data_IF_333399296619
#
_entry.id   IF_333399296619
#
_cell.length_a   1.000
_cell.length_b   1.000
_cell.length_c   1.000
_cell.angle_alpha   90.00
_cell.angle_beta   90.00
_cell.angle_gamma   90.00
#
_symmetry.space_group_name_H-M   'P 1'
#
loop_
_entity.id
_entity.type
_entity.pdbx_description
1 polymer ?
#
# COMPACT_ATOMS: atom_id res chain seq x y z
N UNK A 1 72.29 21.74 1.91
CA UNK A 1 70.46 21.17 0.78
C UNK A 1 70.16 20.06 1.82
N UNK A 2 71.12 19.38 2.36
CA UNK A 2 69.81 18.44 3.38
C UNK A 2 68.94 18.93 4.57
N UNK A 3 69.23 20.02 5.00
CA UNK A 3 68.49 20.37 6.22
C UNK A 3 67.15 20.89 5.43
N UNK A 4 67.19 21.52 4.39
CA UNK A 4 66.00 21.69 3.87
C UNK A 4 65.06 20.93 3.35
N UNK A 5 65.56 19.68 3.17
CA UNK A 5 64.85 18.04 2.53
C UNK A 5 64.09 17.69 3.78
N UNK A 6 64.54 17.55 4.77
CA UNK A 6 64.27 17.21 6.42
C UNK A 6 63.47 18.07 7.39
N UNK A 7 63.09 19.12 6.27
CA UNK A 7 61.74 19.95 7.07
C UNK A 7 60.67 20.11 5.75
N UNK A 8 61.10 19.84 4.18
CA UNK A 8 59.53 19.62 3.35
C UNK A 8 59.45 17.84 3.67
N UNK A 9 60.07 17.22 4.23
CA UNK A 9 59.87 15.59 4.36
C UNK A 9 58.89 15.73 5.41
N UNK A 10 59.09 16.76 6.85
CA UNK A 10 57.99 16.66 7.96
C UNK A 10 57.30 16.91 8.20
N UNK A 11 56.74 18.33 6.63
CA UNK A 11 55.82 18.81 6.65
C UNK A 11 55.04 18.24 6.09
N UNK A 12 55.75 17.56 4.90
CA UNK A 12 54.72 16.53 3.94
C UNK A 12 53.88 15.56 4.77
N UNK A 13 54.44 14.90 5.88
CA UNK A 13 54.07 14.08 7.33
C UNK A 13 53.51 14.37 7.66
N UNK A 14 53.40 15.66 8.41
CA UNK A 14 52.55 16.51 8.88
C UNK A 14 50.85 16.72 8.47
N UNK A 15 51.31 17.54 6.99
CA UNK A 15 49.76 17.47 6.33
C UNK A 15 49.62 15.51 5.87
N UNK A 16 49.91 15.09 5.48
CA UNK A 16 49.29 13.76 5.21
C UNK A 16 48.89 13.48 6.62
N UNK A 17 49.21 13.14 8.14
CA UNK A 17 48.88 13.17 9.25
C UNK A 17 47.82 13.76 9.79
N UNK A 18 47.42 14.94 9.06
CA UNK A 18 46.11 16.05 9.25
C UNK A 18 45.40 15.60 8.35
N UNK A 19 45.73 15.29 7.46
CA UNK A 19 44.72 15.02 6.30
C UNK A 19 43.91 13.19 6.41
N UNK A 20 44.85 12.72 7.04
CA UNK A 20 44.19 11.20 7.53
C UNK A 20 43.47 11.53 8.70
N UNK A 21 43.92 12.15 9.85
CA UNK A 21 43.07 12.49 10.87
C UNK A 21 41.68 13.19 10.60
N UNK A 22 41.67 14.11 9.67
CA UNK A 22 40.54 15.07 9.13
C UNK A 22 39.41 13.83 7.97
N UNK A 23 39.77 12.70 7.55
CA UNK A 23 39.32 11.91 6.38
C UNK A 23 38.49 11.12 7.70
N UNK A 24 39.73 10.58 8.77
CA UNK A 24 39.12 9.25 10.01
C UNK A 24 37.88 10.37 10.71
N UNK A 25 37.92 11.56 11.37
CA UNK A 25 37.10 12.57 11.91
C UNK A 25 35.95 12.49 10.89
N UNK A 26 36.35 12.44 9.94
CA UNK A 26 34.79 12.91 8.77
C UNK A 26 33.91 11.58 8.38
N UNK A 27 34.44 10.64 8.73
CA UNK A 27 34.03 9.45 8.64
C UNK A 27 33.75 8.45 10.20
N UNK A 28 33.60 9.50 11.25
CA UNK A 28 33.11 9.17 12.60
C UNK A 28 31.92 9.63 12.55
N UNK A 29 31.81 10.66 11.96
CA UNK A 29 30.46 11.52 12.36
C UNK A 29 29.24 10.75 11.92
N UNK A 30 28.51 10.57 12.79
CA UNK A 30 27.01 9.87 13.25
C UNK A 30 26.51 10.40 11.98
N UNK A 31 25.91 9.52 11.28
CA UNK A 31 25.12 10.18 10.13
C UNK A 31 23.13 10.00 10.63
N UNK A 32 22.66 10.86 10.37
CA UNK A 32 21.23 11.06 11.00
C UNK A 32 20.05 10.14 9.55
N UNK A 33 19.66 9.27 9.50
CA UNK A 33 18.79 9.13 8.64
C UNK A 33 17.12 9.24 9.17
N UNK A 34 16.51 10.19 8.61
CA UNK A 34 15.30 10.57 8.86
C UNK A 34 13.63 9.96 8.24
N UNK A 35 12.95 9.06 8.60
CA UNK A 35 12.36 8.42 8.70
C UNK A 35 10.78 9.42 8.92
N UNK A 36 9.77 9.16 7.49
CA UNK A 36 8.37 9.79 8.23
C UNK A 36 8.01 8.59 7.66
N UNK A 37 6.85 8.20 8.91
CA UNK A 37 5.69 7.55 9.17
C UNK A 37 4.74 7.96 10.00
N UNK A 38 3.31 7.51 9.70
CA UNK A 38 2.39 7.74 10.38
C UNK A 38 1.95 7.04 11.69
N UNK A 39 1.65 7.51 12.25
CA UNK A 39 1.41 6.43 14.02
C UNK A 39 -0.14 5.45 13.77
N UNK A 40 0.12 4.43 14.11
CA UNK A 40 -0.68 3.59 14.20
C UNK A 40 -0.85 2.92 12.40
N UNK A 41 -1.85 1.58 12.62
CA UNK A 41 -1.42 0.73 11.64
C UNK A 41 -2.51 1.13 10.42
N UNK A 42 -2.18 0.35 9.25
CA UNK A 42 -3.61 0.79 8.41
C UNK A 42 -5.08 0.62 8.30
N UNK A 43 -4.90 0.15 9.80
CA UNK A 43 -6.61 -0.73 10.38
C UNK A 43 -6.97 0.04 11.12
N UNK A 44 -6.90 1.45 11.30
CA UNK A 44 -7.48 2.59 12.42
C UNK A 44 -7.44 2.03 13.54
N UNK A 45 -6.52 1.70 14.04
CA UNK A 45 -6.25 1.76 15.38
C UNK A 45 -5.73 2.85 15.98
N UNK A 46 -6.56 3.30 17.22
CA UNK A 46 -6.45 4.54 17.70
C UNK A 46 -4.89 4.46 18.22
N UNK A 47 -3.94 5.71 17.88
CA UNK A 47 -2.76 6.21 18.63
C UNK A 47 -2.28 4.80 19.42
N UNK A 48 -1.42 4.11 18.95
CA UNK A 48 0.22 3.58 19.12
C UNK A 48 1.03 4.93 18.71
N UNK A 49 1.66 5.81 19.71
CA UNK A 49 2.63 6.24 19.84
C UNK A 49 4.01 5.20 19.13
N UNK A 50 4.08 3.81 19.17
CA UNK A 50 5.14 3.16 18.76
C UNK A 50 4.49 2.40 17.33
N UNK A 51 5.80 2.67 17.12
CA UNK A 51 6.05 1.46 15.90
C UNK A 51 6.50 0.59 16.38
N UNK A 52 6.29 -0.95 16.63
CA UNK A 52 7.05 -2.06 17.48
C UNK A 52 8.38 -2.89 16.40
N UNK A 53 7.30 -2.62 15.13
CA UNK A 53 8.08 -3.28 14.09
C UNK A 53 8.97 -2.48 13.50
N UNK A 54 8.83 -1.27 13.47
CA UNK A 54 10.01 -0.12 12.94
C UNK A 54 10.89 -0.02 14.10
N UNK A 55 10.94 0.19 15.68
CA UNK A 55 11.95 0.07 16.41
C UNK A 55 12.71 -0.98 16.23
N UNK A 56 11.73 -2.15 16.01
CA UNK A 56 13.09 -3.39 15.50
C UNK A 56 14.12 -3.35 14.54
N UNK A 57 13.44 -3.02 13.87
CA UNK A 57 14.25 -3.28 12.51
C UNK A 57 15.40 -2.10 12.51
N UNK A 58 14.88 -0.72 13.05
CA UNK A 58 16.03 0.57 13.77
C UNK A 58 17.28 -0.21 14.32
N UNK A 59 16.43 -1.03 15.28
CA UNK A 59 17.53 -1.44 16.54
C UNK A 59 18.64 -2.12 15.48
N UNK A 60 18.11 -3.50 14.49
CA UNK A 60 18.67 -4.21 13.65
C UNK A 60 19.52 -3.52 12.88
N UNK A 61 18.88 -2.42 12.12
CA UNK A 61 20.07 -1.39 11.08
C UNK A 61 20.90 -0.96 11.61
N UNK A 62 20.99 -0.20 12.58
CA UNK A 62 21.82 0.39 13.70
C UNK A 62 22.90 -0.27 14.18
N UNK A 63 22.56 -1.63 14.53
CA UNK A 63 23.82 -2.50 14.47
C UNK A 63 24.60 -3.07 13.83
N UNK A 64 23.97 -2.90 12.86
CA UNK A 64 25.27 -3.40 11.43
C UNK A 64 25.84 -2.30 10.41
N UNK A 65 25.35 -1.06 11.17
CA UNK A 65 25.52 0.04 10.80
C UNK A 65 25.85 1.45 11.88
N UNK A 66 26.76 1.32 12.73
CA UNK A 66 27.21 1.87 13.99
C UNK A 66 27.25 3.25 13.93
N UNK A 67 27.17 3.86 12.61
CA UNK A 67 27.44 5.32 12.16
C UNK A 67 26.65 5.79 11.90
N UNK A 68 25.43 5.21 11.41
CA UNK A 68 24.17 5.59 11.37
C UNK A 68 23.17 5.95 12.20
N UNK A 69 22.76 6.94 12.88
CA UNK A 69 21.76 7.04 13.95
C UNK A 69 20.48 7.01 12.85
N UNK A 70 19.03 6.29 13.32
CA UNK A 70 17.59 6.16 12.77
C UNK A 70 16.68 7.19 13.76
N UNK A 71 16.21 8.09 12.84
CA UNK A 71 15.32 8.89 14.03
C UNK A 71 13.75 8.93 13.23
N UNK A 72 12.89 8.45 13.68
CA UNK A 72 11.83 9.00 12.88
C UNK A 72 10.83 9.99 14.13
N UNK A 73 9.96 10.88 13.61
CA UNK A 73 8.41 11.71 14.26
C UNK A 73 7.53 10.60 14.23
N UNK A 74 6.94 10.07 15.89
CA UNK A 74 6.33 9.87 16.31
C UNK A 74 4.85 10.16 16.78
N UNK A 75 3.61 9.65 16.44
CA UNK A 75 2.74 10.37 16.65
C UNK A 75 1.42 11.68 15.77
N UNK A 76 2.01 11.23 14.31
CA UNK A 76 1.68 11.93 12.93
C UNK A 76 0.05 11.34 12.49
N UNK A 77 -1.11 11.62 12.65
CA UNK A 77 -2.05 10.18 12.50
C UNK A 77 -2.26 10.16 11.63
N UNK A 78 -2.53 9.12 10.70
CA UNK A 78 -2.45 8.69 9.52
C UNK A 78 -3.81 9.72 8.50
N UNK A 79 -4.84 10.26 9.36
CA UNK A 79 -5.41 11.01 8.41
C UNK A 79 -4.70 12.36 8.26
N UNK A 80 -3.87 12.94 9.11
CA UNK A 80 -2.84 14.43 9.20
C UNK A 80 -1.46 13.97 7.98
N UNK A 81 -1.19 12.49 7.75
CA UNK A 81 0.02 12.37 7.72
C UNK A 81 0.13 13.01 5.91
N UNK A 82 -0.72 12.93 5.15
CA UNK A 82 -0.43 13.31 3.93
C UNK A 82 -0.55 15.03 4.15
N UNK A 83 -0.95 15.67 4.80
CA UNK A 83 -1.08 17.07 4.85
C UNK A 83 0.50 17.63 4.94
N UNK A 84 0.96 16.82 6.40
CA UNK A 84 2.49 17.03 7.13
C UNK A 84 3.25 16.42 5.94
N UNK A 85 3.25 15.65 5.41
CA UNK A 85 4.60 15.35 4.21
C UNK A 85 4.40 16.12 2.98
N UNK A 86 3.17 16.63 2.61
CA UNK A 86 2.98 17.98 1.80
C UNK A 86 3.97 18.98 2.19
N UNK A 87 3.37 19.49 3.42
CA UNK A 87 4.18 20.19 4.01
C UNK A 87 5.68 20.53 4.38
N UNK A 88 6.21 19.01 4.42
CA UNK A 88 7.72 18.64 4.65
C UNK A 88 8.21 19.02 3.15
N UNK A 89 7.90 18.72 2.27
CA UNK A 89 8.23 18.95 1.21
C UNK A 89 7.71 20.26 0.73
N UNK A 90 7.31 20.93 0.81
CA UNK A 90 7.30 22.07 0.33
C UNK A 90 8.17 22.91 1.10
N UNK A 91 8.71 23.33 2.47
CA UNK A 91 9.42 23.15 3.17
C UNK A 91 11.12 22.67 2.67
N UNK A 92 10.91 22.05 1.87
CA UNK A 92 12.58 20.79 1.77
C UNK A 92 13.18 20.55 3.40
N UNK A 93 12.11 20.06 4.00
CA UNK A 93 12.52 19.32 5.21
C UNK A 93 11.94 17.99 5.23
N UNK A 94 12.09 17.35 4.38
CA UNK A 94 10.92 15.85 3.98
C UNK A 94 12.09 15.39 4.64
N UNK A 95 11.24 14.00 5.25
CA UNK A 95 12.65 12.96 5.34
C UNK A 95 13.46 12.18 4.29
N UNK A 96 14.70 11.50 4.47
CA UNK A 96 14.93 10.94 4.16
C UNK A 96 14.55 9.72 3.32
N UNK A 97 13.95 8.71 4.19
CA UNK A 97 12.47 7.93 3.61
C UNK A 97 11.33 8.34 4.13
N UNK A 98 10.25 8.02 3.58
CA UNK A 98 8.96 8.15 4.34
C UNK A 98 7.89 7.39 3.51
N UNK A 99 6.82 6.46 4.19
CA UNK A 99 6.13 6.30 3.34
C UNK A 99 5.38 7.07 2.47
N UNK A 100 4.62 6.45 1.12
CA UNK A 100 4.07 7.42 0.32
C UNK A 100 2.87 7.21 0.50
N UNK A 101 1.99 8.19 0.78
CA UNK A 101 0.02 8.02 0.27
C UNK A 101 0.03 7.75 -0.98
N UNK A 102 -1.04 6.84 -1.10
CA UNK A 102 -1.39 5.81 -2.36
C UNK A 102 -1.65 7.15 -3.47
N UNK A 103 -2.71 7.99 -2.98
CA UNK A 103 -3.07 9.04 -3.22
C UNK A 103 -2.22 10.38 -4.24
N UNK A 104 -1.24 10.44 -3.48
CA UNK A 104 -0.47 11.63 -3.90
C UNK A 104 1.48 10.67 -4.79
N UNK A 105 1.00 9.65 -4.37
CA UNK A 105 2.47 8.36 -5.55
C UNK A 105 2.75 9.37 -6.93
N UNK A 106 1.62 9.22 -8.00
CA UNK A 106 1.66 10.15 -8.76
C UNK A 106 2.18 11.30 -8.92
N UNK A 107 1.66 11.98 -7.97
CA UNK A 107 2.05 13.98 -7.71
C UNK A 107 3.29 13.61 -7.60
N UNK A 108 3.54 13.14 -6.39
CA UNK A 108 5.21 13.24 -5.73
C UNK A 108 6.50 12.44 -6.88
N UNK A 109 6.09 11.41 -7.45
CA UNK A 109 6.76 10.62 -8.59
C UNK A 109 7.39 11.55 -9.92
N UNK A 110 5.81 12.25 -10.30
CA UNK A 110 6.09 13.50 -11.75
C UNK A 110 6.73 14.46 -11.40
N UNK A 111 6.23 14.99 -9.92
CA UNK A 111 7.70 16.44 -9.41
C UNK A 111 8.67 16.64 -9.32
N UNK A 112 9.37 15.10 -9.17
CA UNK A 112 10.60 14.88 -8.51
C UNK A 112 10.82 15.20 -7.28
N UNK A 113 9.83 14.67 -6.24
CA UNK A 113 9.80 14.83 -4.97
C UNK A 113 10.50 13.45 -4.61
N UNK A 114 10.39 12.10 -5.78
CA UNK A 114 10.90 11.34 -5.01
C UNK A 114 12.19 10.78 -5.68
N UNK A 115 12.99 9.98 -5.69
CA UNK A 115 14.18 9.52 -6.42
C UNK A 115 14.09 8.43 -6.81
N UNK A 116 14.11 8.13 -8.02
CA UNK A 116 14.33 6.96 -8.74
C UNK A 116 14.93 5.64 -7.96
N UNK A 117 14.76 4.33 -7.73
CA UNK A 117 15.28 3.27 -7.17
C UNK A 117 15.82 2.08 -7.78
N UNK A 118 16.23 2.71 -9.38
CA UNK A 118 15.89 1.52 -10.19
C UNK A 118 17.79 1.50 -10.18
N UNK A 119 18.97 2.08 -10.07
CA UNK A 119 19.99 2.17 -9.86
C UNK A 119 20.53 1.59 -8.69
N UNK A 120 19.55 1.13 -7.25
CA UNK A 120 19.60 0.96 -6.26
C UNK A 120 19.12 -0.13 -6.13
N UNK A 121 18.18 -0.89 -6.53
CA UNK A 121 17.83 -1.88 -6.33
C UNK A 121 18.21 -3.26 -7.45
N UNK A 122 18.72 -4.27 -6.88
CA UNK A 122 18.98 -5.69 -7.57
C UNK A 122 18.03 -6.30 -8.41
N UNK A 123 18.22 -7.04 -9.17
CA UNK A 123 16.87 -7.95 -9.81
C UNK A 123 16.44 -9.08 -9.13
N UNK A 124 17.38 -9.99 -7.93
CA UNK A 124 17.17 -10.32 -6.63
C UNK A 124 15.69 -9.67 -5.80
N UNK A 125 16.50 -8.14 -5.71
CA UNK A 125 15.30 -7.44 -4.46
C UNK A 125 14.21 -7.12 -5.24
N UNK A 126 14.31 -7.02 -6.76
CA UNK A 126 12.79 -6.87 -7.58
C UNK A 126 12.11 -7.47 -7.45
N UNK A 127 12.18 -9.18 -7.46
CA UNK A 127 11.72 -10.24 -7.64
C UNK A 127 11.39 -10.33 -6.46
N UNK A 128 11.63 -9.77 -5.30
CA UNK A 128 11.01 -10.62 -3.88
C UNK A 128 9.82 -10.10 -3.30
N UNK A 129 9.55 -9.14 -4.45
CA UNK A 129 7.97 -8.61 -3.88
C UNK A 129 7.02 -9.04 -5.16
N UNK A 130 5.75 -9.14 -4.54
CA UNK A 130 4.95 -9.72 -5.52
C UNK A 130 4.50 -8.51 -6.67
N UNK A 131 4.62 -9.14 -7.81
CA UNK A 131 4.85 -8.26 -9.02
C UNK A 131 3.57 -6.84 -9.03
N UNK A 132 2.16 -7.41 -8.68
CA UNK A 132 1.36 -6.11 -8.33
C UNK A 132 1.68 -5.48 -7.19
N UNK A 133 1.89 -5.41 -6.13
CA UNK A 133 2.74 -4.45 -5.35
C UNK A 133 3.74 -3.74 -5.42
N UNK A 134 4.48 -4.48 -6.49
CA UNK A 134 5.95 -3.79 -6.86
C UNK A 134 5.78 -2.60 -8.04
N UNK A 135 4.76 -3.14 -8.94
CA UNK A 135 4.16 -2.34 -9.86
C UNK A 135 3.65 -1.60 -9.27
N UNK A 136 2.71 -1.01 -8.04
CA UNK A 136 2.19 0.18 -7.49
C UNK A 136 3.32 2.00 -6.82
N UNK A 137 4.49 1.03 -6.67
CA UNK A 137 5.60 2.08 -6.85
C UNK A 137 6.23 2.21 -7.93
N UNK A 138 5.69 2.12 -8.96
CA UNK A 138 6.18 2.71 -10.60
C UNK A 138 5.25 3.39 -11.08
N UNK A 139 6.30 4.81 -11.57
CA UNK A 139 5.74 5.77 -12.23
C UNK A 139 6.34 5.88 -13.59
N UNK A 140 5.14 5.88 -14.56
CA UNK A 140 6.10 5.36 -16.27
C UNK A 140 7.03 4.88 -16.26
N UNK A 141 6.91 3.20 -15.59
CA UNK A 141 7.99 2.11 -15.89
C UNK A 141 8.99 2.23 -14.60
N UNK A 142 9.13 3.47 -14.08
CA UNK A 142 10.21 3.95 -13.06
C UNK A 142 10.03 3.93 -11.55
N UNK A 143 10.80 2.68 -10.95
CA UNK A 143 10.75 2.30 -9.14
C UNK A 143 10.32 4.05 -8.52
N UNK A 144 9.83 3.87 -7.52
CA UNK A 144 10.07 5.31 -7.04
C UNK A 144 9.82 4.93 -5.61
N UNK A 145 8.88 3.93 -5.00
CA UNK A 145 8.53 3.28 -3.68
C UNK A 145 8.51 1.91 -4.04
N UNK A 146 9.02 1.39 -2.26
CA UNK A 146 8.76 -0.36 -2.44
C UNK A 146 7.31 -0.56 -1.85
N UNK A 147 6.84 -1.69 -1.95
CA UNK A 147 5.68 -2.23 -0.95
C UNK A 147 6.28 -2.44 0.36
N UNK A 148 5.93 -1.63 1.41
CA UNK A 148 6.21 -1.66 2.88
C UNK A 148 4.73 -3.07 3.31
N UNK A 149 3.79 -2.95 2.91
CA UNK A 149 2.68 -3.81 3.87
C UNK A 149 1.69 -3.91 1.87
N UNK A 150 1.12 -4.96 2.67
CA UNK A 150 -0.07 -5.40 1.21
C UNK A 150 -1.39 -5.85 1.68
N UNK A 151 -2.54 -4.94 1.39
CA UNK A 151 -3.88 -5.34 2.19
C UNK A 151 -4.62 -5.80 0.98
N UNK A 152 -4.75 -7.08 0.66
CA UNK A 152 -5.64 -7.96 -0.75
C UNK A 152 -7.36 -7.48 0.29
N UNK A 153 -8.24 -6.97 -0.91
CA UNK A 153 -9.67 -7.60 -0.72
C UNK A 153 -9.54 -8.54 -0.91
N UNK A 154 -10.28 -9.85 -0.05
CA UNK A 154 -10.58 -10.72 -1.08
C UNK A 154 -12.32 -10.93 -0.79
N UNK A 155 -12.73 -12.13 -1.09
CA UNK A 155 -14.02 -12.39 -1.32
C UNK A 155 -14.28 -13.34 -0.62
N UNK A 156 -14.83 -12.61 0.79
CA UNK A 156 -15.26 -13.29 1.97
C UNK A 156 -16.60 -14.12 1.54
N UNK A 157 -17.00 -15.60 2.35
CA UNK A 157 -17.89 -16.52 1.64
C UNK A 157 -18.69 -17.12 3.58
N UNK A 158 -20.42 -16.78 3.32
CA UNK A 158 -21.18 -17.00 4.12
C UNK A 158 -21.03 -18.45 3.93
N UNK A 159 -20.71 -19.57 4.17
CA UNK A 159 -20.37 -21.13 4.32
C UNK A 159 -22.09 -21.50 4.27
N UNK A 160 -22.15 -21.08 5.86
CA UNK A 160 -23.69 -21.65 6.32
C UNK A 160 -25.05 -21.22 5.76
N UNK A 161 -24.76 -19.92 4.99
CA UNK A 161 -26.15 -19.57 3.83
C UNK A 161 -26.01 -19.94 3.00
N UNK A 162 -24.72 -20.68 2.46
CA UNK A 162 -24.43 -21.02 0.87
C UNK A 162 -25.18 -22.67 1.23
N UNK A 163 -24.79 -23.67 2.39
CA UNK A 163 -25.43 -24.86 2.54
C UNK A 163 -26.76 -24.79 2.94
N UNK A 164 -27.45 -23.63 3.40
CA UNK A 164 -28.62 -23.71 3.73
C UNK A 164 -29.52 -23.51 2.64
N UNK A 165 -28.64 -22.90 1.65
CA UNK A 165 -29.48 -22.71 -0.06
C UNK A 165 -29.05 -24.13 -0.91
N UNK A 166 -28.78 -24.98 -0.36
CA UNK A 166 -27.84 -26.06 -0.97
C UNK A 166 -26.58 -25.76 -2.25
N UNK A 167 -26.31 -24.58 -1.85
CA UNK A 167 -25.19 -24.34 -3.03
C UNK A 167 -23.71 -24.35 -2.54
N UNK A 168 -23.19 -25.25 -3.12
CA UNK A 168 -21.87 -25.38 -3.15
C UNK A 168 -20.83 -24.08 -2.71
N UNK A 169 -20.04 -24.09 -2.14
CA UNK A 169 -18.73 -23.34 -2.32
C UNK A 169 -18.15 -22.77 -3.92
N UNK A 170 -17.98 -21.48 -4.12
CA UNK A 170 -17.25 -21.93 -5.44
C UNK A 170 -15.82 -22.15 -4.95
N UNK A 171 -15.43 -23.33 -6.31
CA UNK A 171 -13.77 -23.47 -6.38
C UNK A 171 -13.27 -22.70 -7.42
N UNK A 172 -11.47 -22.90 -7.18
CA UNK A 172 -10.66 -21.73 -8.17
C UNK A 172 -11.35 -21.87 -9.28
N UNK A 173 -11.26 -20.19 -10.44
CA UNK A 173 -11.70 -20.32 -11.48
C UNK A 173 -13.04 -20.19 -11.91
N UNK A 174 -14.16 -19.73 -11.00
CA UNK A 174 -15.45 -19.31 -10.55
C UNK A 174 -15.18 -18.09 -11.51
N UNK A 175 -16.45 -17.55 -12.42
CA UNK A 175 -16.41 -16.90 -13.03
C UNK A 175 -17.34 -15.44 -12.61
N UNK A 176 -17.55 -14.43 -13.19
CA UNK A 176 -18.45 -13.77 -13.07
C UNK A 176 -20.12 -13.69 -13.08
N UNK A 177 -20.13 -14.73 -13.86
CA UNK A 177 -21.23 -15.23 -14.22
C UNK A 177 -22.19 -16.33 -13.55
N UNK A 178 -21.22 -17.22 -13.31
CA UNK A 178 -20.95 -18.08 -11.74
C UNK A 178 -21.47 -17.26 -10.12
N UNK A 179 -20.80 -16.22 -10.57
CA UNK A 179 -21.03 -15.26 -9.15
C UNK A 179 -22.52 -14.49 -9.49
N UNK A 180 -22.90 -14.44 -10.09
CA UNK A 180 -24.32 -13.29 -10.29
C UNK A 180 -25.15 -14.52 -10.36
N UNK A 181 -24.97 -15.80 -10.93
CA UNK A 181 -26.27 -16.77 -10.89
C UNK A 181 -26.34 -17.19 -9.31
N UNK A 182 -25.46 -17.70 -8.55
CA UNK A 182 -25.27 -17.48 -7.19
C UNK A 182 -25.99 -16.54 -6.46
N UNK A 183 -25.49 -14.97 -6.77
CA UNK A 183 -26.14 -14.17 -6.25
C UNK A 183 -27.70 -14.40 -6.05
N UNK A 184 -27.96 -14.03 -7.68
CA UNK A 184 -29.65 -14.31 -7.65
C UNK A 184 -29.92 -15.20 -7.15
N UNK A 185 -29.29 -16.82 -6.71
CA UNK A 185 -30.45 -17.85 -6.17
C UNK A 185 -30.56 -17.72 -4.74
N UNK A 186 -29.48 -16.69 -4.17
CA UNK A 186 -29.84 -16.57 -2.30
C UNK A 186 -30.25 -15.91 -3.32
N UNK A 187 -30.77 -14.29 -3.19
CA UNK A 187 -31.03 -13.15 -2.95
C UNK A 187 -32.87 -13.26 -3.41
N UNK A 188 -33.64 -13.17 -2.21
CA UNK A 188 -35.06 -13.85 -1.81
C UNK A 188 -35.72 -13.05 -0.70
N UNK A 189 -36.83 -12.93 -0.39
CA UNK A 189 -37.81 -13.05 0.55
C UNK A 189 -37.72 -14.27 1.61
N UNK A 190 -37.42 -14.18 2.26
CA UNK A 190 -37.20 -15.17 2.97
C UNK A 190 -38.59 -15.61 4.36
N UNK A 191 -39.49 -14.93 4.28
CA UNK A 191 -40.58 -14.91 5.16
C UNK A 191 -41.97 -14.87 4.41
N UNK A 192 -41.91 -14.30 3.22
CA UNK A 192 -43.00 -14.01 2.44
C UNK A 192 -43.36 -13.12 2.50
N UNK A 193 -43.08 -11.49 2.91
CA UNK A 193 -44.26 -10.50 3.11
C UNK A 193 -43.81 -9.66 2.12
N UNK A 194 -43.59 -10.11 0.96
CA UNK A 194 -42.83 -9.53 -0.37
C UNK A 194 -41.74 -8.43 -0.41
N UNK A 195 -40.64 -8.54 0.70
CA UNK A 195 -39.79 -7.54 0.57
C UNK A 195 -38.63 -8.57 0.87
N UNK A 196 -37.67 -8.70 0.26
CA UNK A 196 -36.65 -9.30 0.04
C UNK A 196 -35.75 -9.15 1.29
N UNK A 197 -34.89 -10.18 1.82
CA UNK A 197 -34.50 -10.38 3.50
C UNK A 197 -32.97 -11.18 3.41
N UNK A 198 -32.52 -12.02 2.42
CA UNK A 198 -31.69 -12.07 1.73
C UNK A 198 -31.11 -12.10 0.39
N UNK A 199 -29.63 -11.76 1.03
CA UNK A 199 -28.86 -11.18 -0.45
C UNK A 199 -27.31 -11.63 -0.79
N UNK A 200 -27.34 -11.69 -1.69
CA UNK A 200 -25.90 -12.23 -2.50
C UNK A 200 -24.79 -11.64 -1.79
N UNK A 201 -24.85 -10.27 -2.04
CA UNK A 201 -23.82 -9.20 -1.85
C UNK A 201 -23.71 -8.43 -1.38
N UNK A 202 -22.67 -8.19 -0.29
CA UNK A 202 -22.78 -6.28 0.14
C UNK A 202 -21.12 -5.90 -0.28
N UNK A 203 -21.47 -4.61 -0.35
CA UNK A 203 -19.97 -3.59 -0.65
C UNK A 203 -19.15 -4.19 -2.01
N UNK A 204 -19.50 -4.60 -2.48
CA UNK A 204 -19.15 -4.89 -3.82
C UNK A 204 -19.01 -4.01 -4.73
N UNK A 205 -17.81 -3.21 -5.38
CA UNK A 205 -17.95 -1.95 -5.68
C UNK A 205 -17.57 -2.16 -7.01
N UNK A 206 -17.95 -0.64 -8.46
CA UNK A 206 -17.44 -0.60 -9.92
C UNK A 206 -16.14 -0.96 -10.24
N UNK A 207 -15.10 -0.70 -9.05
CA UNK A 207 -13.71 -0.79 -9.42
C UNK A 207 -13.50 -2.21 -9.60
N UNK A 208 -13.55 -3.37 -8.05
CA UNK A 208 -13.85 -4.26 -8.31
C UNK A 208 -14.49 -5.38 -9.18
N UNK A 209 -15.85 -4.70 -10.14
CA UNK A 209 -16.29 -5.12 -11.06
C UNK A 209 -15.38 -5.10 -12.72
N UNK A 210 -14.63 -3.76 -12.29
CA UNK A 210 -14.00 -3.68 -13.54
C UNK A 210 -12.79 -4.34 -13.61
N UNK A 211 -12.05 -4.31 -12.91
CA UNK A 211 -10.94 -5.44 -12.58
C UNK A 211 -10.90 -6.66 -13.24
N UNK A 212 -12.42 -7.28 -12.40
CA UNK A 212 -13.32 -8.41 -12.89
C UNK A 212 -13.21 -9.06 -13.95
N UNK A 213 -13.63 -7.77 -15.05
CA UNK A 213 -13.60 -7.81 -16.68
C UNK A 213 -12.21 -7.53 -17.39
N UNK A 214 -11.04 -7.26 -16.52
CA UNK A 214 -9.95 -6.95 -16.85
C UNK A 214 -9.62 -5.38 -17.53
N UNK A 215 -10.29 -4.39 -16.90
CA UNK A 215 -10.00 -3.38 -17.08
C UNK A 215 -9.47 -2.20 -15.91
N UNK A 216 -9.15 -0.99 -16.40
CA UNK A 216 -8.00 -0.23 -15.72
C UNK A 216 -8.95 0.96 -15.93
N UNK A 217 -8.87 1.36 -14.78
CA UNK A 217 -9.31 3.08 -15.12
C UNK A 217 -8.42 4.02 -15.60
N UNK A 218 -7.61 3.56 -15.34
CA UNK A 218 -5.68 4.59 -15.82
C UNK A 218 -5.07 3.58 -16.65
N UNK A 219 -4.57 3.91 -17.20
CA UNK A 219 -3.87 3.70 -18.82
C UNK A 219 -2.74 4.45 -18.91
N UNK A 220 -1.84 4.35 -20.05
CA UNK A 220 -0.50 5.16 -20.50
C UNK A 220 -1.40 6.81 -21.51
N UNK A 221 -2.42 6.02 -21.71
CA UNK A 221 -3.61 7.16 -22.47
C UNK A 221 -4.01 8.45 -21.48
N UNK A 222 -4.41 8.02 -20.00
CA UNK A 222 -4.83 8.71 -18.91
C UNK A 222 -5.74 8.13 -18.01
N UNK A 223 -7.05 8.53 -18.25
CA UNK A 223 -8.37 8.10 -17.54
C UNK A 223 -9.23 6.84 -18.42
N UNK A 224 -9.91 6.10 -18.45
CA UNK A 224 -10.38 5.46 -19.51
C UNK A 224 -11.55 5.18 -18.81
N UNK A 225 -12.60 5.82 -18.48
CA UNK A 225 -13.78 5.85 -18.12
C UNK A 225 -15.03 5.21 -19.24
N UNK A 226 -14.70 5.19 -20.41
CA UNK A 226 -15.65 4.88 -21.40
C UNK A 226 -15.10 3.56 -22.43
N UNK A 227 -14.68 2.43 -21.65
CA UNK A 227 -14.26 1.43 -21.94
C UNK A 227 -15.11 0.18 -21.87
N UNK A 228 -14.60 -0.36 -22.91
CA UNK A 228 -16.40 -1.57 -22.86
C UNK A 228 -16.23 -2.37 -21.72
N UNK A 229 -14.48 -2.81 -21.11
CA UNK A 229 -14.74 -3.44 -19.48
C UNK A 229 -15.67 -2.29 -18.91
N UNK A 230 -15.40 -1.04 -18.74
CA UNK A 230 -16.20 -0.50 -17.50
C UNK A 230 -17.45 -0.27 -17.87
N UNK A 231 -18.24 -0.35 -18.95
CA UNK A 231 -19.84 -0.33 -19.83
C UNK A 231 -19.95 -1.82 -18.98
N UNK A 232 -19.40 -2.48 -19.28
CA UNK A 232 -19.85 -4.08 -18.81
C UNK A 232 -19.76 -4.20 -17.18
N UNK A 233 -18.45 -3.53 -16.46
CA UNK A 233 -18.30 -3.29 -14.97
C UNK A 233 -19.65 -2.75 -14.42
N UNK A 234 -19.97 -1.29 -15.13
CA UNK A 234 -21.41 -0.97 -14.73
C UNK A 234 -22.71 -1.42 -14.65
N UNK A 235 -22.93 -2.11 -15.85
CA UNK A 235 -23.82 -2.93 -16.54
C UNK A 235 -24.34 -4.23 -15.55
N UNK A 236 -22.70 -4.72 -14.94
CA UNK A 236 -23.13 -5.64 -14.22
C UNK A 236 -23.63 -5.51 -12.67
N UNK A 237 -23.05 -4.00 -11.90
CA UNK A 237 -23.41 -3.54 -11.01
C UNK A 237 -24.80 -3.29 -11.03
N UNK A 238 -25.48 -2.95 -11.94
CA UNK A 238 -26.93 -2.36 -12.10
C UNK A 238 -27.83 -3.18 -12.07
N UNK A 239 -27.20 -4.81 -12.53
CA UNK A 239 -28.26 -6.24 -12.41
C UNK A 239 -27.88 -6.30 -10.88
N UNK A 240 -26.72 -6.44 -10.41
CA UNK A 240 -26.85 -6.54 -8.99
C UNK A 240 -27.78 -6.32 -7.98
N UNK A 241 -27.60 -4.92 -7.67
CA UNK A 241 -28.38 -3.77 -7.66
C UNK A 241 -30.39 -4.00 -7.69
N UNK A 242 -30.41 -4.51 -8.78
CA UNK A 242 -32.36 -4.90 -9.10
C UNK A 242 -32.01 -6.18 -8.27
N UNK A 243 -31.28 -7.36 -7.80
CA UNK A 243 -31.66 -8.06 -7.31
C UNK A 243 -31.85 -8.16 -5.75
N UNK A 244 -31.68 -6.89 -5.21
CA UNK A 244 -31.78 -6.53 -3.74
C UNK A 244 -32.76 -5.26 -3.68
N UNK A 245 -33.50 -5.59 -4.96
CA UNK A 245 -34.59 -4.48 -5.41
C UNK A 245 -34.05 -3.17 -4.80
N UNK A 246 -32.74 -2.43 -4.84
CA UNK A 246 -32.26 -1.50 -4.55
C UNK A 246 -31.86 -1.20 -2.88
N UNK A 247 -32.07 -2.13 -2.31
CA UNK A 247 -32.13 -2.18 -0.70
C UNK A 247 -30.59 -1.88 -0.63
N UNK A 248 -30.28 -0.80 0.37
CA UNK A 248 -28.56 -0.87 0.60
C UNK A 248 -28.04 -2.11 1.75
N UNK A 249 -27.91 -3.03 1.00
CA UNK A 249 -27.24 -3.96 2.19
C UNK A 249 -25.66 -3.59 2.31
N UNK A 250 -25.68 -3.88 3.74
CA UNK A 250 -24.59 -3.65 4.77
C UNK A 250 -24.02 -4.69 5.35
N UNK A 251 -22.56 -4.73 5.65
CA UNK A 251 -22.21 -5.31 6.42
C UNK A 251 -22.81 -5.84 7.58
N UNK A 252 -23.47 -5.07 8.31
CA UNK A 252 -24.43 -5.93 9.41
C UNK A 252 -25.33 -6.89 9.04
N UNK A 253 -25.88 -6.75 7.43
CA UNK A 253 -26.73 -7.68 7.24
C UNK A 253 -25.58 -9.10 7.14
N UNK A 254 -24.28 -8.93 6.66
CA UNK A 254 -23.58 -10.18 6.64
C UNK A 254 -23.48 -10.44 7.90
N UNK A 255 -22.98 -10.01 9.36
CA UNK A 255 -22.67 -9.93 10.23
C UNK A 255 -24.39 -11.11 10.80
N UNK A 256 -25.19 -11.03 10.56
CA UNK A 256 -26.11 -11.17 11.04
C UNK A 256 -26.19 -12.51 10.13
N UNK A 257 -26.22 -12.73 8.92
CA UNK A 257 -26.26 -14.48 8.00
C UNK A 257 -26.86 -13.81 7.05
N UNK A 258 -27.12 -12.54 6.77
CA UNK A 258 -28.51 -12.57 5.89
C UNK A 258 -27.66 -12.72 4.12
N UNK A 259 -26.29 -12.37 4.02
CA UNK A 259 -25.67 -12.01 2.82
C UNK A 259 -24.55 -13.09 2.46
N UNK A 260 -24.23 -13.61 1.30
CA UNK A 260 -23.85 -15.01 0.89
C UNK A 260 -21.98 -14.13 0.74
N UNK A 261 -22.18 -12.88 0.06
CA UNK A 261 -20.64 -12.61 -0.20
C UNK A 261 -20.49 -11.18 0.10
N UNK A 262 -18.83 -11.20 0.42
CA UNK A 262 -18.65 -9.76 1.43
C UNK A 262 -17.34 -9.70 0.96
N UNK A 263 -16.60 -8.64 0.11
CA UNK A 263 -15.39 -8.34 -0.51
C UNK A 263 -15.18 -7.56 0.74
N UNK A 264 -14.16 -8.08 1.91
CA UNK A 264 -13.30 -7.85 2.77
C UNK A 264 -11.83 -7.63 2.72
N UNK A 265 -11.28 -6.88 3.53
CA UNK A 265 -9.63 -6.73 4.26
C UNK A 265 -10.08 -7.93 5.14
N UNK A 266 -8.45 -8.56 5.44
CA UNK A 266 -8.12 -8.80 6.85
C UNK A 266 -8.52 -8.38 8.01
N UNK A 267 -8.63 -7.22 8.13
CA UNK A 267 -9.05 -6.64 9.27
C UNK A 267 -10.77 -6.56 9.50
N UNK A 268 -11.32 -6.35 8.61
CA UNK A 268 -12.32 -6.67 8.11
C UNK A 268 -12.97 -8.09 8.69
N UNK A 269 -12.23 -8.87 8.93
CA UNK A 269 -12.78 -10.26 9.40
C UNK A 269 -12.34 -10.24 10.66
#
# INVERSE_FOLDING_TARGET
>A
MKWRLRHLALLVVLIISVALAFVFWASAQEKVLRIGVYAGSSWDVPNSRENKVLDSLIKKFEKTHPHVKVVYESGIPKDDYADWLAEQVLKGEQPDLFMVPENDFSMLASTGALKSLDTLLTDDERTAFYPVAYEAGQYQGVSYALPVESNPIMMCVNKDLLEKEGISIPESGWTLADFYEICKKVTKDTNGDGVVDQYGITDYTWQQALVAYGGHLTDKSGINVDSSEMHQALAFMSKLDMLSQHYKVTSNDFDEGRVAFYPMSLAQY
#
